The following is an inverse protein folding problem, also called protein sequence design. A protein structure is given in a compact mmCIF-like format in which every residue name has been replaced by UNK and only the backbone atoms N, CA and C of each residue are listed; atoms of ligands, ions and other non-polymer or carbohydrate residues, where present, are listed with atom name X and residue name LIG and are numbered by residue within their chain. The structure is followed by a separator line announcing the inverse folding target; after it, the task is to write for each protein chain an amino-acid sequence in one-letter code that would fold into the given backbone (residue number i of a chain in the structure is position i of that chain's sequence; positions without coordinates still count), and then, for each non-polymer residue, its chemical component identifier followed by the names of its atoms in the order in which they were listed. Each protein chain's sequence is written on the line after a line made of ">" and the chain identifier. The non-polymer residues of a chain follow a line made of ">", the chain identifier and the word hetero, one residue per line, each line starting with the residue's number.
data_IF_434138811785
#
_entry.id   IF_434138811785
#
_cell.length_a   1.000
_cell.length_b   1.000
_cell.length_c   1.000
_cell.angle_alpha   90.00
_cell.angle_beta   90.00
_cell.angle_gamma   90.00
#
_symmetry.space_group_name_H-M   'P 1'
#
loop_
_entity.id
_entity.type
_entity.pdbx_description
1 polymer ?
#
# COMPACT_ATOMS: atom_id res chain seq x y z
N UNK A 1 -25.54 3.93 5.85
CA UNK A 1 -24.11 3.94 5.78
C UNK A 1 -23.33 2.19 5.15
N UNK A 2 -23.77 1.69 4.19
CA UNK A 2 -23.21 0.28 3.40
C UNK A 2 -22.36 -0.64 4.84
N UNK A 3 -21.75 0.08 5.92
CA UNK A 3 -21.39 -1.05 6.86
C UNK A 3 -21.54 -1.06 8.10
N UNK A 4 -22.75 -0.11 8.37
CA UNK A 4 -23.64 -0.49 9.53
C UNK A 4 -24.99 -1.12 9.02
N UNK A 5 -25.32 -1.36 7.84
CA UNK A 5 -26.44 -2.27 7.32
C UNK A 5 -25.41 -3.87 7.42
N UNK A 6 -24.32 -3.78 6.72
CA UNK A 6 -23.50 -4.87 7.07
C UNK A 6 -23.31 -5.47 8.86
N UNK A 7 -23.49 -4.69 9.63
CA UNK A 7 -23.21 -4.69 11.05
C UNK A 7 -21.52 -4.88 11.40
N UNK A 8 -21.16 -4.17 10.55
CA UNK A 8 -19.24 -3.91 10.79
C UNK A 8 -18.90 -2.63 11.44
N UNK A 9 -19.37 -2.13 11.51
CA UNK A 9 -18.98 -0.49 11.12
C UNK A 9 -18.41 -0.11 12.64
N UNK A 10 -18.64 -1.01 13.73
CA UNK A 10 -17.77 -1.13 14.98
C UNK A 10 -16.32 -1.46 15.15
N UNK A 11 -16.02 -1.82 13.43
CA UNK A 11 -14.69 -2.23 13.45
C UNK A 11 -14.16 -1.32 12.47
N UNK A 12 -14.57 -0.30 12.07
CA UNK A 12 -14.18 1.14 11.71
C UNK A 12 -14.10 2.48 12.07
N UNK A 13 -12.53 2.76 11.68
CA UNK A 13 -12.58 4.03 12.41
C UNK A 13 -11.79 5.12 11.32
N UNK A 14 -13.09 5.63 10.58
CA UNK A 14 -12.40 6.84 9.66
C UNK A 14 -11.40 8.21 10.02
N UNK A 15 -10.34 8.19 9.17
CA UNK A 15 -9.49 9.42 9.30
C UNK A 15 -9.66 10.29 8.39
N UNK A 16 -10.59 11.48 8.68
CA UNK A 16 -10.78 12.43 7.09
C UNK A 16 -9.25 13.35 7.38
N UNK A 17 -8.89 13.13 6.17
CA UNK A 17 -7.80 13.97 6.19
C UNK A 17 -6.49 13.33 4.52
N UNK A 18 -5.16 14.12 4.38
CA UNK A 18 -4.49 13.28 3.79
C UNK A 18 -4.09 12.16 4.54
N UNK A 19 -3.61 10.95 3.78
CA UNK A 19 -3.54 10.09 4.66
C UNK A 19 -2.04 10.26 5.12
N UNK A 20 -0.80 10.83 4.63
CA UNK A 20 0.49 10.71 4.75
C UNK A 20 0.27 11.47 6.23
N UNK A 21 -0.35 12.72 6.38
CA UNK A 21 -0.50 13.25 7.99
C UNK A 21 -0.92 12.67 8.85
N UNK A 22 -2.29 12.15 8.49
CA UNK A 22 -2.84 10.72 9.67
C UNK A 22 -1.55 9.23 10.04
N UNK A 23 -1.21 8.78 9.03
CA UNK A 23 0.15 8.11 8.99
C UNK A 23 1.37 8.70 10.01
N UNK A 24 1.81 9.79 9.78
CA UNK A 24 2.52 9.85 10.50
C UNK A 24 2.69 10.48 11.46
N UNK A 25 0.89 10.85 12.41
CA UNK A 25 0.85 11.00 13.45
C UNK A 25 0.66 9.70 14.20
N UNK A 26 0.44 8.47 13.07
CA UNK A 26 0.29 7.26 13.98
C UNK A 26 1.84 6.80 14.19
N UNK A 27 2.71 7.20 13.72
CA UNK A 27 4.37 6.78 13.69
C UNK A 27 4.51 7.54 14.95
N UNK A 28 4.38 8.28 15.42
CA UNK A 28 4.72 9.41 16.63
C UNK A 28 4.04 8.52 17.93
N UNK A 29 2.46 7.75 17.96
CA UNK A 29 1.63 7.46 18.91
C UNK A 29 2.22 6.52 19.02
N UNK A 30 1.94 5.55 18.35
CA UNK A 30 2.09 3.67 18.17
C UNK A 30 3.12 3.22 17.34
N UNK A 31 4.13 2.16 18.05
CA UNK A 31 5.23 0.91 17.74
C UNK A 31 4.20 0.17 16.91
N UNK A 32 4.38 0.21 15.73
CA UNK A 32 3.95 -1.31 15.06
C UNK A 32 2.18 -1.80 15.43
N UNK A 33 1.29 -1.20 15.02
CA UNK A 33 0.26 -1.55 15.57
C UNK A 33 -0.66 -2.64 14.92
N UNK A 34 0.02 -2.63 13.76
CA UNK A 34 -1.02 -3.14 12.82
C UNK A 34 -0.62 -4.41 11.74
N UNK A 35 -1.08 -5.42 11.89
CA UNK A 35 -0.97 -7.27 11.11
C UNK A 35 -0.76 -6.79 9.67
N UNK A 36 -1.83 -6.16 9.11
CA UNK A 36 -1.94 -5.79 8.01
C UNK A 36 -1.83 -4.42 6.95
N UNK A 37 -1.95 -3.87 6.52
CA UNK A 37 -2.40 -2.61 5.63
C UNK A 37 -2.63 -2.50 4.00
N UNK A 38 -3.38 -2.19 3.44
CA UNK A 38 -3.84 -2.09 2.49
C UNK A 38 -3.71 -0.62 1.30
N UNK A 39 -2.70 -0.76 0.52
CA UNK A 39 -2.75 0.60 -0.39
C UNK A 39 -2.95 1.02 -1.44
N UNK A 40 -4.47 1.52 -1.64
CA UNK A 40 -5.15 1.92 -3.15
C UNK A 40 -5.94 3.06 -2.88
N UNK A 41 -4.72 3.79 -3.25
CA UNK A 41 -4.56 5.92 -3.21
C UNK A 41 -4.23 6.33 -4.43
N UNK A 42 -3.83 7.68 -4.01
CA UNK A 42 -3.41 7.80 -5.32
C UNK A 42 -1.92 7.77 -5.43
N UNK A 43 -1.76 7.04 -7.04
CA UNK A 43 -0.46 6.50 -7.24
C UNK A 43 1.25 6.63 -7.29
N UNK A 44 1.36 8.65 -7.25
CA UNK A 44 2.36 9.33 -6.90
C UNK A 44 2.65 9.10 -5.63
N UNK A 45 2.13 8.87 -4.40
CA UNK A 45 2.32 8.85 -3.29
C UNK A 45 2.62 7.68 -2.67
N UNK A 46 2.34 6.05 -3.12
CA UNK A 46 2.71 4.81 -3.28
C UNK A 46 3.73 4.77 -2.30
N UNK A 47 5.07 5.33 -2.53
CA UNK A 47 6.37 4.83 -2.62
C UNK A 47 6.16 5.75 -0.83
N UNK A 48 5.64 6.79 -0.48
CA UNK A 48 5.11 7.16 0.59
C UNK A 48 4.70 6.32 1.13
N UNK A 49 3.97 6.02 0.67
CA UNK A 49 2.49 5.37 1.95
C UNK A 49 3.06 3.56 2.00
N UNK A 50 4.11 3.08 1.29
CA UNK A 50 4.84 1.91 1.70
C UNK A 50 5.38 2.08 2.61
N UNK A 51 6.60 3.05 2.97
CA UNK A 51 7.36 3.42 3.52
C UNK A 51 6.72 3.53 4.95
N UNK A 52 5.97 4.80 5.29
CA UNK A 52 4.85 4.20 6.24
C UNK A 52 4.26 3.24 7.19
N UNK A 53 3.67 2.00 5.81
CA UNK A 53 2.90 1.54 6.60
C UNK A 53 3.98 0.21 6.92
N UNK A 54 5.40 0.19 6.43
CA UNK A 54 6.67 -0.59 6.86
C UNK A 54 6.65 -0.32 8.34
N UNK A 55 6.60 0.96 8.98
CA UNK A 55 7.03 1.52 10.06
C UNK A 55 5.84 0.86 10.78
N UNK A 56 4.71 1.16 10.49
CA UNK A 56 3.53 1.07 11.52
C UNK A 56 2.82 -0.96 11.50
N UNK A 57 3.33 -1.34 10.27
CA UNK A 57 3.04 -3.05 10.19
C UNK A 57 4.00 -3.37 11.13
N UNK A 58 3.37 -4.64 12.14
CA UNK A 58 4.38 -5.37 12.98
C UNK A 58 5.32 -6.56 12.30
N UNK A 59 6.59 -6.85 12.28
CA UNK A 59 7.73 -8.22 11.79
C UNK A 59 6.30 -9.54 11.79
N UNK A 60 6.55 -9.83 10.60
CA UNK A 60 5.77 -10.72 10.10
C UNK A 60 3.77 -10.18 9.97
N UNK A 61 3.88 -9.24 9.21
CA UNK A 61 2.46 -8.65 8.71
C UNK A 61 3.05 -8.02 7.55
N UNK A 62 1.51 -7.54 6.88
CA UNK A 62 1.88 -7.71 5.31
C UNK A 62 1.30 -6.28 4.76
N UNK A 63 1.62 -5.88 3.90
CA UNK A 63 1.33 -4.61 3.23
C UNK A 63 0.88 -5.30 1.95
N UNK A 64 0.20 -5.22 1.46
CA UNK A 64 -1.06 -5.17 0.13
C UNK A 64 -0.83 -4.36 -0.73
N UNK A 65 -0.64 -4.06 -2.17
CA UNK A 65 -0.56 -2.40 -2.74
C UNK A 65 -0.87 -3.08 -4.14
N UNK A 66 -2.17 -2.46 -4.31
CA UNK A 66 -2.81 -2.92 -5.66
C UNK A 66 -2.19 -1.98 -6.97
N UNK A 67 -3.12 -2.36 -7.87
CA UNK A 67 -2.95 -1.92 -9.25
C UNK A 67 -1.39 -1.74 -9.92
N UNK A 68 -0.41 -2.36 -9.09
CA UNK A 68 0.97 -2.67 -9.42
C UNK A 68 0.78 -3.03 -11.40
N UNK A 69 -0.35 -3.80 -11.95
CA UNK A 69 0.21 -3.82 -13.34
C UNK A 69 -0.53 -2.54 -14.06
N UNK A 70 -0.93 -1.49 -13.72
CA UNK A 70 -1.35 -0.48 -14.02
C UNK A 70 -2.45 -0.69 -15.69
N UNK A 71 -3.09 -1.50 -15.60
CA UNK A 71 -3.53 -1.92 -16.83
C UNK A 71 -3.17 -2.35 -17.73
N UNK A 72 -1.25 -3.32 -17.82
CA UNK A 72 0.20 -3.41 -18.48
C UNK A 72 0.81 -2.59 -19.20
N UNK A 73 0.21 -0.98 -18.73
CA UNK A 73 1.12 0.35 -18.90
C UNK A 73 2.24 0.39 -18.69
N UNK A 74 2.99 -0.16 -17.17
CA UNK A 74 3.62 -0.67 -16.62
C UNK A 74 5.06 -1.01 -17.55
N UNK A 75 4.85 -2.26 -18.52
CA UNK A 75 5.14 -2.75 -19.43
C UNK A 75 5.22 -2.07 -20.97
N UNK A 76 4.49 -1.13 -21.21
CA UNK A 76 4.40 -0.46 -22.55
C UNK A 76 5.69 0.77 -22.20
N UNK A 77 6.87 0.64 -22.71
CA UNK A 77 7.96 2.11 -22.70
C UNK A 77 7.54 3.28 -23.36
N UNK A 78 6.16 3.21 -23.78
CA UNK A 78 6.21 4.21 -24.63
C UNK A 78 4.99 5.71 -23.63
N UNK A 79 4.18 4.33 -22.79
CA UNK A 79 3.42 5.18 -21.36
C UNK A 79 4.41 6.02 -20.48
N UNK A 80 4.14 7.48 -20.41
CA UNK A 80 5.47 8.10 -19.38
C UNK A 80 5.02 8.86 -18.48
N UNK A 81 3.42 8.60 -17.96
CA UNK A 81 2.58 9.56 -17.23
C UNK A 81 3.17 9.51 -15.82
N UNK A 82 3.03 10.17 -14.94
CA UNK A 82 3.59 9.94 -13.93
C UNK A 82 2.91 8.84 -12.81
N UNK A 83 1.82 9.17 -12.80
CA UNK A 83 1.24 7.43 -12.32
C UNK A 83 2.08 6.35 -12.38
N UNK A 84 2.03 6.15 -14.30
CA UNK A 84 2.95 4.97 -14.56
C UNK A 84 4.30 4.92 -14.26
N UNK A 85 5.06 5.96 -14.05
CA UNK A 85 6.34 5.89 -13.86
C UNK A 85 6.40 5.66 -11.97
N UNK A 86 5.64 6.33 -11.27
CA UNK A 86 5.68 6.22 -10.26
C UNK A 86 5.56 4.50 -9.50
N UNK A 87 4.55 3.66 -10.20
CA UNK A 87 4.36 2.59 -10.29
C UNK A 87 5.77 1.75 -10.59
N UNK A 88 6.06 1.94 -12.00
CA UNK A 88 7.47 0.92 -12.35
C UNK A 88 8.42 1.70 -11.41
N UNK A 89 8.92 2.23 -10.57
CA UNK A 89 9.52 2.89 -9.52
C UNK A 89 9.43 1.85 -8.35
N UNK A 90 8.18 1.93 -8.09
CA UNK A 90 7.71 1.51 -6.67
C UNK A 90 8.18 -0.14 -7.27
N UNK A 91 7.87 -0.69 -8.37
CA UNK A 91 7.73 -2.33 -8.06
C UNK A 91 9.17 -3.09 -8.50
N UNK A 92 10.19 -1.86 -9.28
CA UNK A 92 11.67 -1.96 -8.90
C UNK A 92 12.35 -1.98 -7.70
N UNK A 93 11.96 -0.86 -6.64
CA UNK A 93 12.30 -0.73 -5.36
C UNK A 93 11.89 -2.07 -4.60
N UNK A 94 10.64 -1.76 -4.21
CA UNK A 94 10.26 -3.12 -3.57
C UNK A 94 10.58 -5.03 -3.96
N UNK A 95 10.74 -5.16 -5.62
CA UNK A 95 11.64 -6.28 -5.78
C UNK A 95 13.24 -6.31 -5.35
N UNK A 96 13.65 -5.30 -4.34
CA UNK A 96 15.07 -5.05 -4.52
C UNK A 96 15.35 -5.09 -2.65
N UNK A 97 14.17 -4.60 -2.21
CA UNK A 97 14.00 -4.12 -0.50
C UNK A 97 14.18 -5.30 0.03
N UNK A 98 15.55 -5.60 1.01
CA UNK A 98 15.50 -6.52 2.09
C UNK A 98 14.45 -6.79 3.33
N UNK A 99 13.94 -5.83 3.38
CA UNK A 99 13.00 -5.35 4.68
C UNK A 99 11.70 -6.49 4.49
N UNK A 100 11.73 -7.05 2.80
CA UNK A 100 10.22 -7.90 2.81
C UNK A 100 10.86 -9.23 2.30
N UNK A 101 9.88 -9.95 2.41
CA UNK A 101 9.29 -10.91 1.47
C UNK A 101 8.18 -10.48 0.12
N UNK A 102 8.38 -10.34 -1.01
CA UNK A 102 7.25 -10.08 -2.11
C UNK A 102 7.07 -11.40 -2.88
N UNK A 103 5.42 -11.10 -2.87
CA UNK A 103 4.96 -12.15 -4.05
C UNK A 103 3.61 -11.16 -4.86
N UNK A 104 3.50 -11.60 -6.36
CA UNK A 104 2.69 -11.33 -6.55
C UNK A 104 1.28 -11.66 -7.16
N UNK A 105 0.05 -11.31 -6.44
CA UNK A 105 -1.03 -12.50 -7.32
C UNK A 105 -1.65 -11.89 -8.69
N UNK A 106 -1.62 -12.39 -9.75
CA UNK A 106 -2.57 -12.04 -10.84
C UNK A 106 -3.98 -11.86 -10.85
N UNK A 107 -4.27 -11.24 -9.74
CA UNK A 107 -5.73 -10.99 -9.44
C UNK A 107 -6.41 -9.58 -9.98
N UNK A 108 -7.53 -9.14 -10.40
CA UNK A 108 -7.79 -7.96 -10.63
C UNK A 108 -6.34 -7.42 -11.73
N UNK A 109 -5.56 -6.15 -11.30
CA UNK A 109 -4.89 -5.10 -11.64
C UNK A 109 -3.45 -5.36 -11.09
N UNK A 110 -3.51 -6.98 -10.73
CA UNK A 110 -2.08 -7.00 -9.59
C UNK A 110 -1.99 -6.38 -8.40
N UNK A 111 -1.78 -7.63 -7.47
CA UNK A 111 -1.62 -7.16 -6.16
C UNK A 111 -0.31 -7.39 -5.79
N UNK A 112 0.75 -6.81 -5.14
CA UNK A 112 1.54 -7.55 -4.66
C UNK A 112 1.62 -7.66 -2.84
N UNK A 113 2.06 -8.54 -2.35
CA UNK A 113 1.72 -8.95 -1.28
C UNK A 113 2.93 -8.88 -0.33
N UNK A 114 3.22 -7.35 0.41
CA UNK A 114 4.85 -7.63 0.63
C UNK A 114 4.48 -8.40 2.58
N UNK A 115 5.25 -9.18 2.77
CA UNK A 115 5.41 -9.36 4.06
C UNK A 115 7.10 -8.65 4.90
N UNK A 116 6.44 -7.92 5.75
CA UNK A 116 7.49 -7.68 6.64
C UNK A 116 8.52 -8.59 7.39
N UNK A 117 9.61 -8.63 7.23
CA UNK A 117 10.61 -9.34 7.51
C UNK A 117 10.91 -9.64 9.46
#
# INVERSE_FOLDING_TARGET
>A
GYWAAAGVAGKIRDHVGPALATLDEFIHSEAEPYDFAFIDADKGNYDNYFERALTLVRKGGVIAIDNVLWSGSVVDPTVQDDDTRAIRALNEKLRQDPRIEIAMATIADGLFLCLKR
#
